data_IF_912118028700
#
_entry.id   IF_912118028700
#
_cell.length_a   1.000
_cell.length_b   1.000
_cell.length_c   1.000
_cell.angle_alpha   90.00
_cell.angle_beta   90.00
_cell.angle_gamma   90.00
#
_symmetry.space_group_name_H-M   'P 1'
#
loop_
_entity.id
_entity.type
_entity.pdbx_description
1 polymer ?
#
# COMPACT_ATOMS: atom_id res chain seq x y z
N UNK A 1 -13.18 -0.33 -16.22
CA UNK A 1 -13.11 -1.45 -15.18
C UNK A 1 -11.42 -2.06 -15.49
N UNK A 2 -10.79 -1.93 -14.08
CA UNK A 2 -9.97 -2.55 -13.89
C UNK A 2 -9.44 -3.67 -14.54
N UNK A 3 -8.12 -3.73 -15.50
CA UNK A 3 -7.61 -4.83 -16.29
C UNK A 3 -7.41 -5.88 -14.81
N UNK A 4 -7.90 -7.04 -15.01
CA UNK A 4 -7.71 -8.13 -13.73
C UNK A 4 -6.28 -8.30 -13.45
N UNK A 5 -5.29 -8.52 -13.95
CA UNK A 5 -3.78 -8.29 -13.94
C UNK A 5 -3.45 -6.89 -13.07
N UNK A 6 -3.83 -5.54 -13.60
CA UNK A 6 -3.63 -4.99 -12.82
C UNK A 6 -4.56 -5.06 -10.82
N UNK A 7 -5.56 -5.30 -11.14
CA UNK A 7 -6.54 -5.56 -9.80
C UNK A 7 -6.16 -6.25 -9.00
N UNK A 8 -5.07 -7.58 -9.17
CA UNK A 8 -4.53 -8.47 -8.14
C UNK A 8 -3.13 -7.90 -8.24
N UNK A 9 -2.31 -7.39 -8.94
CA UNK A 9 -1.07 -6.55 -8.46
C UNK A 9 -1.43 -5.31 -7.27
N UNK A 10 -2.46 -4.32 -7.94
CA UNK A 10 -2.68 -3.69 -6.65
C UNK A 10 -3.27 -4.49 -5.33
N UNK A 11 -3.93 -5.49 -5.26
CA UNK A 11 -4.67 -5.84 -4.15
C UNK A 11 -3.74 -6.18 -3.45
N UNK A 12 -2.90 -7.09 -3.58
CA UNK A 12 -1.95 -8.13 -3.14
C UNK A 12 -0.68 -7.12 -2.57
N UNK A 13 -0.35 -6.02 -3.47
CA UNK A 13 0.67 -5.42 -2.53
C UNK A 13 -0.22 -4.45 -1.82
N UNK A 14 -1.32 -3.95 -2.05
CA UNK A 14 -1.92 -3.21 -0.82
C UNK A 14 -2.00 -4.14 0.37
N UNK A 15 -2.52 -5.15 0.37
CA UNK A 15 -2.44 -6.60 1.72
C UNK A 15 -0.65 -6.27 2.12
N UNK A 16 0.48 -6.84 1.11
CA UNK A 16 1.72 -6.41 1.52
C UNK A 16 2.10 -5.30 2.35
N UNK A 17 1.70 -3.96 2.46
CA UNK A 17 1.95 -2.97 2.94
C UNK A 17 1.28 -2.87 4.20
N UNK A 18 -0.15 -3.35 3.78
CA UNK A 18 -1.04 -3.15 5.50
C UNK A 18 -0.18 -4.28 6.43
N UNK A 19 0.49 -5.13 5.94
CA UNK A 19 0.85 -6.45 6.64
C UNK A 19 2.21 -5.68 7.44
N UNK A 20 2.93 -4.69 7.09
CA UNK A 20 3.95 -4.16 7.84
C UNK A 20 3.95 -3.26 8.90
N UNK A 21 2.91 -2.48 9.18
CA UNK A 21 2.84 -2.31 10.99
C UNK A 21 2.61 -3.36 11.82
N UNK A 22 2.31 -4.77 11.38
CA UNK A 22 2.12 -6.07 12.36
C UNK A 22 3.32 -6.36 12.73
N UNK A 23 4.72 -5.96 12.04
CA UNK A 23 5.70 -6.25 12.13
C UNK A 23 6.48 -5.10 13.29
N UNK A 24 6.77 -5.35 14.96
CA UNK A 24 7.40 -5.31 15.79
C UNK A 24 8.72 -5.04 15.42
N UNK A 25 9.23 -4.65 14.76
CA UNK A 25 10.83 -3.47 14.39
C UNK A 25 10.35 -2.64 13.76
N UNK A 26 11.05 -1.29 14.76
CA UNK A 26 11.12 0.38 14.54
C UNK A 26 11.54 0.40 12.85
N UNK A 27 11.22 1.10 12.47
CA UNK A 27 11.80 1.41 10.95
C UNK A 27 11.61 0.29 9.86
N UNK A 28 11.69 -1.10 10.13
CA UNK A 28 11.43 -2.24 9.27
C UNK A 28 10.08 -1.90 8.30
N UNK A 29 9.52 -1.61 9.06
CA UNK A 29 7.64 -1.25 8.41
C UNK A 29 7.74 -0.27 7.48
N UNK A 30 8.41 0.82 7.57
CA UNK A 30 8.30 1.84 6.62
C UNK A 30 9.38 1.18 5.73
N UNK A 31 10.67 1.01 5.91
CA UNK A 31 11.26 0.53 4.32
C UNK A 31 10.86 -0.74 3.73
N UNK A 32 10.10 -1.52 4.32
CA UNK A 32 9.19 -2.84 3.69
C UNK A 32 7.88 -2.32 3.02
N UNK A 33 7.50 -1.21 3.47
CA UNK A 33 6.37 -0.37 2.98
C UNK A 33 6.69 0.46 1.45
N UNK A 34 7.81 0.98 1.53
CA UNK A 34 8.07 1.73 0.77
C UNK A 34 8.70 1.13 -0.48
N UNK A 35 9.33 -0.44 0.25
CA UNK A 35 9.93 -1.44 -1.16
C UNK A 35 8.68 -1.84 -1.80
N UNK A 36 7.38 -2.23 -1.41
CA UNK A 36 6.16 -3.01 -1.66
C UNK A 36 5.94 -1.83 -2.59
N UNK A 37 5.70 -0.68 -2.15
CA UNK A 37 5.02 0.16 -2.66
C UNK A 37 5.95 0.69 -4.04
N UNK A 38 7.05 0.87 -4.28
CA UNK A 38 7.81 0.52 -5.64
C UNK A 38 7.95 -0.64 -6.53
N UNK A 39 7.77 -1.88 -5.94
CA UNK A 39 7.44 -2.94 -6.49
C UNK A 39 5.94 -3.11 -7.24
N UNK A 40 5.04 -2.65 -6.77
CA UNK A 40 3.73 -2.37 -7.42
C UNK A 40 3.42 -1.25 -8.55
N UNK A 41 3.91 0.12 -8.24
CA UNK A 41 4.34 1.41 -9.14
C UNK A 41 5.20 0.41 -10.49
N UNK A 42 6.31 0.11 -10.37
CA UNK A 42 6.59 -0.59 -11.57
C UNK A 42 5.99 -1.91 -11.99
N UNK A 43 5.43 -2.77 -11.05
CA UNK A 43 4.82 -3.90 -12.27
C UNK A 43 3.13 -3.20 -12.50
N UNK A 44 2.79 -2.24 -12.11
CA UNK A 44 1.76 -1.37 -12.87
C UNK A 44 2.43 -1.12 -14.36
N UNK A 45 3.19 -0.54 -14.30
CA UNK A 45 4.17 0.70 -14.91
C UNK A 45 4.38 -0.10 -16.38
N UNK A 46 5.19 -1.64 -15.97
CA UNK A 46 5.24 -2.63 -17.44
C UNK A 46 4.03 -3.37 -17.82
N UNK A 47 2.67 -3.50 -16.90
CA UNK A 47 1.42 -3.58 -17.01
C UNK A 47 0.69 -2.45 -18.20
N UNK A 48 0.98 -1.39 -18.35
CA UNK A 48 0.48 -0.95 -19.08
C UNK A 48 1.83 -0.02 -20.54
N UNK A 49 2.81 -0.93 -20.52
CA UNK A 49 3.94 -0.63 -21.25
C UNK A 49 4.53 0.38 -21.24
N UNK A 50 4.33 1.00 -20.26
CA UNK A 50 5.25 2.75 -19.71
C UNK A 50 6.79 2.39 -18.82
N UNK A 51 7.58 2.93 -19.50
CA UNK A 51 9.08 2.79 -18.91
C UNK A 51 9.14 3.74 -18.35
N UNK A 52 9.46 3.81 -16.45
CA UNK A 52 9.64 4.73 -15.62
C UNK A 52 10.53 4.76 -15.31
N UNK A 53 11.42 6.17 -15.35
CA UNK A 53 12.48 6.58 -15.22
C UNK A 53 12.95 6.34 -13.45
N UNK A 54 13.87 6.23 -13.01
CA UNK A 54 14.20 6.19 -11.64
C UNK A 54 14.01 7.22 -10.41
N UNK A 55 13.88 8.51 -11.09
CA UNK A 55 13.24 9.87 -10.71
C UNK A 55 11.69 9.66 -10.80
N UNK A 56 10.73 9.68 -11.86
CA UNK A 56 9.37 9.39 -11.96
C UNK A 56 8.89 7.92 -10.68
N UNK A 57 9.70 6.89 -10.46
CA UNK A 57 9.48 6.20 -9.51
C UNK A 57 9.70 7.01 -8.29
N UNK A 58 10.82 7.12 -7.97
CA UNK A 58 11.17 8.04 -6.62
C UNK A 58 9.90 9.14 -6.44
N UNK A 59 9.38 10.31 -7.74
CA UNK A 59 8.82 10.90 -7.40
C UNK A 59 7.47 10.42 -7.14
N UNK A 60 7.11 9.24 -7.52
CA UNK A 60 5.81 8.96 -7.83
C UNK A 60 5.52 7.77 -6.10
N UNK A 61 6.27 7.13 -5.38
CA UNK A 61 6.64 6.75 -4.70
C UNK A 61 6.81 7.32 -3.04
N UNK A 62 7.52 9.34 -3.43
CA UNK A 62 8.00 9.86 -2.30
C UNK A 62 6.77 9.97 -1.30
N UNK A 63 6.93 9.43 0.00
CA UNK A 63 6.12 9.94 1.27
C UNK A 63 6.32 11.03 1.03
N UNK A 64 5.16 12.36 1.87
CA UNK A 64 5.41 13.39 2.41
C UNK A 64 6.07 13.06 3.84
N UNK A 65 7.28 13.33 3.70
CA UNK A 65 7.81 13.15 5.35
C UNK A 65 7.32 14.55 6.15
N UNK A 66 6.59 13.85 6.52
CA UNK A 66 6.74 14.11 8.50
C UNK A 66 7.40 14.10 8.67
N UNK A 67 8.78 15.19 9.19
CA UNK A 67 9.56 14.91 9.67
C UNK A 67 10.34 13.82 10.57
N UNK A 68 11.36 13.73 10.62
CA UNK A 68 11.49 12.68 11.87
C UNK A 68 11.21 13.58 13.26
N UNK A 69 10.43 13.95 13.78
CA UNK A 69 10.25 14.39 14.95
C UNK A 69 11.10 13.15 16.06
N UNK A 70 11.57 13.51 17.24
CA UNK A 70 12.10 13.27 18.06
C UNK A 70 11.79 11.61 18.92
N UNK A 71 11.15 10.93 18.33
CA UNK A 71 10.67 9.96 19.07
C UNK A 71 11.32 8.68 18.82
N UNK A 72 12.66 8.85 18.01
CA UNK A 72 13.62 7.86 18.77
C UNK A 72 14.35 7.06 19.54
N UNK A 73 14.23 8.61 20.19
CA UNK A 73 14.52 8.48 21.80
C UNK A 73 13.14 7.59 23.06
N UNK A 74 12.45 8.02 22.50
CA UNK A 74 11.31 7.32 23.57
C UNK A 74 10.94 5.90 23.05
N UNK A 75 11.01 5.44 21.82
CA UNK A 75 10.78 4.24 21.99
C UNK A 75 11.46 2.87 22.92
N UNK A 76 12.68 3.31 23.16
CA UNK A 76 13.45 2.11 23.93
C UNK A 76 12.64 2.39 25.65
N UNK A 77 12.43 3.46 25.86
CA UNK A 77 11.87 3.97 26.86
C UNK A 77 10.59 2.44 27.70
N UNK A 78 9.65 2.64 26.50
CA UNK A 78 8.20 2.25 26.55
C UNK A 78 8.22 0.38 26.22
N UNK A 79 8.91 -0.39 26.11
CA UNK A 79 9.14 -1.34 25.63
C UNK A 79 8.47 -2.09 26.94
N UNK A 80 9.22 -2.51 28.07
CA UNK A 80 8.29 -3.15 29.22
C UNK A 80 7.02 -2.79 28.98
N UNK A 81 6.37 -1.57 28.64
CA UNK A 81 4.81 -1.05 28.73
C UNK A 81 4.31 -1.73 27.97
N UNK A 82 4.54 -2.08 26.50
CA UNK A 82 4.07 -2.48 25.50
C UNK A 82 4.00 -4.07 25.92
N UNK A 83 4.44 -4.44 26.64
CA UNK A 83 3.80 -6.70 26.93
C UNK A 83 2.50 -6.25 27.68
N UNK A 84 2.65 -5.13 28.49
CA UNK A 84 1.29 -5.42 29.40
C UNK A 84 0.01 -4.34 28.54
N UNK A 85 0.44 -4.17 27.31
CA UNK A 85 -0.83 -3.76 26.87
C UNK A 85 -1.28 -4.24 25.07
N UNK A 86 -0.26 -5.94 24.76
CA UNK A 86 -0.50 -6.37 24.08
C UNK A 86 -1.74 -6.73 22.95
N UNK A 87 -2.69 -6.47 23.36
CA UNK A 87 -4.07 -6.36 23.04
C UNK A 87 -4.06 -5.38 22.50
N UNK A 88 -3.95 -4.07 23.55
CA UNK A 88 -4.86 -3.00 22.48
C UNK A 88 -3.87 -2.62 21.59
N UNK A 89 -2.21 -2.60 21.29
CA UNK A 89 -1.41 -2.78 20.76
C UNK A 89 -2.05 -3.48 19.33
N UNK A 90 -2.07 -5.08 19.40
CA UNK A 90 -2.38 -5.94 18.45
C UNK A 90 -4.04 -5.37 17.80
N UNK A 91 -4.68 -4.68 18.23
CA UNK A 91 -6.13 -4.06 17.67
C UNK A 91 -5.38 -2.71 17.22
N UNK A 92 -4.45 -1.85 17.69
CA UNK A 92 -4.47 -0.39 16.84
C UNK A 92 -3.37 -0.87 15.50
N UNK A 93 -2.15 -2.10 15.67
CA UNK A 93 -1.82 -1.98 14.19
C UNK A 93 -2.79 -3.06 13.48
N UNK A 94 -3.90 -3.86 13.83
CA UNK A 94 -5.07 -4.06 12.77
C UNK A 94 -5.58 -3.27 12.38
N UNK A 95 -5.85 -2.47 12.56
CA UNK A 95 -6.57 -1.00 12.14
C UNK A 95 -5.37 -0.24 11.01
N UNK A 96 -4.35 0.07 12.21
CA UNK A 96 -3.09 0.52 10.99
C UNK A 96 -3.27 -0.18 9.23
N UNK A 97 -3.22 -1.48 9.59
CA UNK A 97 -2.73 -2.61 8.72
C UNK A 97 -3.73 -2.08 8.02
N UNK A 98 -5.53 -2.00 8.11
CA UNK A 98 -6.69 -1.90 7.49
C UNK A 98 -6.85 -0.44 6.55
N UNK A 99 -6.11 0.69 7.21
CA UNK A 99 -5.65 1.94 7.05
C UNK A 99 -4.90 1.98 6.23
N UNK A 100 -3.85 0.93 5.69
CA UNK A 100 -2.61 1.22 5.01
C UNK A 100 -3.21 0.07 3.77
N UNK A 101 -3.42 -0.94 4.30
CA UNK A 101 -4.37 -1.67 3.16
C UNK A 101 -5.31 -0.47 2.27
N UNK A 102 -6.16 -0.38 2.52
CA UNK A 102 -7.27 0.44 1.73
C UNK A 102 -6.53 2.35 1.43
N UNK A 103 -5.74 2.83 1.60
CA UNK A 103 -4.38 3.62 1.34
C UNK A 103 -4.30 3.69 0.01
N UNK A 104 -3.47 2.43 0.42
CA UNK A 104 -2.38 1.74 -0.72
C UNK A 104 -3.32 1.53 -2.19
N UNK A 105 -4.62 0.56 -1.58
CA UNK A 105 -5.70 0.27 -2.88
C UNK A 105 -5.61 1.71 -3.62
N UNK A 106 -6.31 2.33 -2.95
CA UNK A 106 -6.61 3.82 -3.71
C UNK A 106 -5.55 4.42 -4.11
N UNK A 107 -4.43 4.39 -4.31
CA UNK A 107 -3.09 4.77 -5.08
C UNK A 107 -2.87 3.99 -5.55
N UNK A 108 -2.59 2.87 -5.30
CA UNK A 108 -2.59 1.79 -6.73
C UNK A 108 -3.47 1.75 -8.04
N UNK A 109 -4.89 2.21 -7.38
CA UNK A 109 -6.39 2.29 -8.59
C UNK A 109 -6.49 3.24 -9.21
N UNK A 110 -5.85 4.76 -8.39
CA UNK A 110 -5.57 6.01 -9.10
C UNK A 110 -4.57 5.98 -10.30
N UNK A 111 -3.36 5.14 -9.30
CA UNK A 111 -1.85 5.17 -10.36
C UNK A 111 -2.58 4.59 -11.55
N UNK A 112 -3.02 3.36 -11.71
CA UNK A 112 -3.75 2.29 -12.78
C UNK A 112 -4.09 2.88 -13.54
N UNK A 113 -5.24 3.87 -13.31
CA UNK A 113 -6.03 5.01 -14.05
C UNK A 113 -5.07 5.87 -15.16
N UNK A 114 -4.41 6.73 -14.20
CA UNK A 114 -3.42 7.30 -14.53
C UNK A 114 -2.61 7.12 -15.68
N UNK A 115 -2.01 5.10 -16.33
CA UNK A 115 -1.26 5.11 -16.50
C UNK A 115 -2.13 4.25 -17.53
N UNK A 116 -3.11 4.00 -17.59
CA UNK A 116 -4.10 3.51 -18.84
C UNK A 116 -4.86 4.63 -19.40
N UNK A 117 -4.55 5.74 -19.09
CA UNK A 117 -5.09 6.69 -19.89
C UNK A 117 -4.21 7.67 -20.41
N UNK A 118 -3.19 6.98 -19.81
CA UNK A 118 -1.04 7.66 -20.31
C UNK A 118 -1.18 9.09 -20.18
N UNK A 119 -1.40 9.46 -19.07
CA UNK A 119 -1.68 10.63 -18.48
C UNK A 119 0.14 11.34 -18.21
N UNK A 120 0.60 9.92 -18.06
CA UNK A 120 2.21 10.57 -17.29
C UNK A 120 3.12 10.83 -18.51
N UNK A 121 3.95 11.48 -18.42
CA UNK A 121 4.77 11.67 -19.30
C UNK A 121 6.04 10.81 -19.48
N UNK A 122 6.71 10.43 -20.35
CA UNK A 122 6.43 11.21 -22.19
C UNK A 122 5.32 11.17 -22.86
N UNK A 123 4.16 9.93 -22.39
CA UNK A 123 3.08 9.76 -23.26
C UNK A 123 1.96 10.30 -23.15
N UNK A 124 2.14 11.07 -21.60
CA UNK A 124 1.21 12.15 -20.97
C UNK A 124 1.66 13.71 -20.87
N UNK A 125 0.22 14.90 -20.69
CA UNK A 125 1.05 16.11 -20.52
C UNK A 125 1.65 15.96 -18.37
N UNK A 126 1.27 14.99 -17.90
CA UNK A 126 1.83 14.88 -16.21
C UNK A 126 3.08 14.35 -15.64
N UNK A 127 3.59 15.52 -15.28
CA UNK A 127 5.25 14.57 -14.79
C UNK A 127 4.54 14.01 -13.21
N UNK A 128 5.16 13.21 -13.09
CA UNK A 128 5.18 11.68 -11.78
C UNK A 128 4.86 12.97 -10.45
N UNK A 129 5.96 13.69 -10.66
CA UNK A 129 5.58 14.71 -9.22
C UNK A 129 3.70 14.94 -9.02
N UNK A 130 2.95 15.33 -10.21
CA UNK A 130 1.92 16.44 -10.61
C UNK A 130 1.14 14.95 -9.99
N UNK A 131 1.40 13.83 -10.80
CA UNK A 131 0.17 12.67 -10.15
C UNK A 131 0.16 12.17 -9.22
N UNK A 132 1.16 12.48 -8.28
CA UNK A 132 1.47 11.67 -6.85
C UNK A 132 0.60 12.85 -6.37
N UNK A 133 0.70 14.22 -6.51
CA UNK A 133 -0.22 15.73 -5.79
C UNK A 133 -1.63 15.12 -5.62
N UNK A 134 -1.90 14.83 -7.27
CA UNK A 134 -2.77 15.05 -7.17
C UNK A 134 -3.53 13.57 -6.93
N UNK A 135 -2.97 12.49 -6.81
CA UNK A 135 -3.77 11.24 -6.11
C UNK A 135 -3.72 11.14 -4.36
N UNK A 136 -2.33 12.11 -3.73
CA UNK A 136 -2.59 12.47 -2.50
C UNK A 136 -3.81 13.09 -2.21
N UNK A 137 -3.95 14.34 -2.80
CA UNK A 137 -5.24 15.32 -2.55
C UNK A 137 -6.32 14.66 -2.26
N UNK A 138 -7.03 13.72 -3.29
CA UNK A 138 -8.05 12.91 -3.78
C UNK A 138 -8.34 11.95 -2.50
N UNK A 139 -7.29 11.31 -2.10
CA UNK A 139 -7.27 10.41 -1.19
C UNK A 139 -7.67 10.80 0.30
N UNK A 140 -7.42 11.79 0.39
CA UNK A 140 -7.28 12.63 1.41
C UNK A 140 -9.12 13.38 1.29
N UNK A 141 -9.08 14.11 0.10
CA UNK A 141 -10.87 14.45 0.22
C UNK A 141 -11.49 13.38 0.07
N UNK A 142 -11.35 12.25 -0.70
CA UNK A 142 -12.83 11.09 -0.72
C UNK A 142 -13.20 10.68 0.70
N UNK A 143 -11.62 10.27 1.46
CA UNK A 143 -11.81 9.31 2.37
C UNK A 143 -11.72 7.62 1.85
N UNK A 144 -11.53 6.58 3.02
CA UNK A 144 -11.07 5.81 2.01
C UNK A 144 -12.21 4.56 2.78
N UNK A 145 -13.36 4.53 3.55
CA UNK A 145 -14.30 3.98 4.13
C UNK A 145 -15.03 2.83 3.50
N UNK A 146 -15.35 3.12 2.08
CA UNK A 146 -16.45 1.91 1.21
C UNK A 146 -14.98 0.80 1.15
N UNK A 147 -13.67 1.09 0.65
CA UNK A 147 -12.37 -0.10 0.73
C UNK A 147 -12.36 -0.41 2.10
N UNK A 148 -12.23 0.51 3.31
CA UNK A 148 -12.09 0.41 4.71
C UNK A 148 -12.75 -0.73 5.35
N UNK A 149 -14.24 -1.14 4.81
CA UNK A 149 -15.27 -1.96 5.08
C UNK A 149 -14.84 -3.04 4.03
N UNK A 150 -14.48 -3.34 2.89
CA UNK A 150 -14.23 -4.23 2.65
C UNK A 150 -12.94 -4.66 2.76
N UNK A 151 -11.73 -4.29 3.06
CA UNK A 151 -10.81 -4.67 3.70
C UNK A 151 -10.64 -5.47 4.96
N UNK A 152 -12.15 -4.64 5.88
CA UNK A 152 -12.14 -5.14 6.93
C UNK A 152 -12.65 -6.31 7.32
N UNK A 153 -13.84 -6.61 6.28
CA UNK A 153 -14.65 -7.67 6.29
C UNK A 153 -13.58 -9.08 5.65
N UNK A 154 -12.59 -8.73 4.63
CA UNK A 154 -11.90 -9.90 4.41
C UNK A 154 -11.25 -10.19 5.48
N UNK A 155 -10.44 -9.10 6.11
CA UNK A 155 -9.29 -9.15 7.41
C UNK A 155 -10.36 -10.46 9.03
N UNK A 156 -11.10 -9.85 8.90
CA UNK A 156 -12.00 -10.08 9.98
C UNK A 156 -12.34 -12.01 9.49
N UNK A 157 -13.06 -12.15 8.20
CA UNK A 157 -13.07 -13.45 7.54
C UNK A 157 -11.91 -14.57 7.54
N UNK A 158 -10.55 -14.00 7.22
CA UNK A 158 -9.29 -14.30 7.37
C UNK A 158 -8.59 -14.34 8.34
N UNK A 159 -8.59 -13.45 9.89
CA UNK A 159 -8.18 -13.39 10.21
C UNK A 159 -6.83 -14.17 10.64
N UNK A 160 -7.26 -15.64 10.72
CA UNK A 160 -5.65 -16.51 11.50
C UNK A 160 -4.73 -16.72 10.40
N UNK A 161 -5.36 -16.48 8.61
CA UNK A 161 -4.58 -16.66 7.38
C UNK A 161 -3.44 -15.12 7.77
N UNK A 162 -4.65 -14.28 7.76
CA UNK A 162 -3.73 -12.52 7.82
C UNK A 162 -2.30 -12.70 8.86
N UNK A 163 -2.53 -13.14 9.90
CA UNK A 163 -1.84 -13.32 11.16
C UNK A 163 -0.49 -14.12 10.69
N UNK A 164 -0.78 -15.56 9.78
CA UNK A 164 0.59 -16.69 9.34
C UNK A 164 1.32 -15.98 8.12
N UNK A 165 0.24 -14.99 7.24
CA UNK A 165 1.08 -14.24 6.15
C UNK A 165 2.10 -13.01 6.88
N UNK A 166 1.89 -12.38 7.93
CA UNK A 166 1.92 -11.70 8.88
C UNK A 166 3.43 -12.13 9.19
N UNK A 167 3.21 -13.40 10.19
CA UNK A 167 4.77 -13.78 10.84
C UNK A 167 5.21 -14.40 9.90
N UNK A 168 4.83 -15.02 8.59
CA UNK A 168 5.90 -14.86 7.71
C UNK A 168 7.00 -14.51 6.79
N UNK A 169 6.25 -12.72 6.75
CA UNK A 169 6.92 -11.32 6.61
C UNK A 169 7.99 -11.24 8.05
N UNK A 170 7.15 -11.55 8.99
CA UNK A 170 7.96 -10.76 9.91
C UNK A 170 9.38 -11.82 10.05
N UNK A 171 9.22 -13.39 10.41
CA UNK A 171 10.47 -14.36 10.16
C UNK A 171 11.16 -14.10 9.33
N UNK A 172 10.81 -13.60 7.76
CA UNK A 172 11.90 -13.72 7.00
C UNK A 172 12.82 -12.08 7.02
N UNK A 173 11.61 -10.86 7.24
CA UNK A 173 12.52 -9.89 7.70
C UNK A 173 13.17 -9.72 9.02
N UNK A 174 12.72 -10.44 9.78
CA UNK A 174 13.71 -10.71 11.63
C UNK A 174 14.88 -11.32 11.72
N UNK A 175 15.16 -12.35 10.71
CA UNK A 175 15.91 -13.19 10.50
C UNK A 175 17.27 -12.02 9.92
N UNK A 176 17.54 -10.89 9.43
CA UNK A 176 18.66 -9.74 9.25
C UNK A 176 18.83 -8.79 9.62
N UNK A 177 20.10 -9.21 10.31
CA UNK A 177 20.33 -8.46 11.63
C UNK A 177 21.23 -6.93 10.70
N UNK A 178 20.34 -5.91 11.32
CA UNK A 178 20.24 -4.25 10.70
C UNK A 178 19.47 -4.16 9.91
N UNK A 179 19.54 -3.22 8.55
CA UNK A 179 18.48 -2.94 8.31
C UNK A 179 18.58 -3.45 6.76
N UNK A 180 17.04 -4.00 6.60
CA UNK A 180 16.84 -4.98 5.57
C UNK A 180 17.49 -4.23 3.94
N UNK A 181 18.29 -5.23 3.11
CA UNK A 181 18.81 -4.95 1.98
C UNK A 181 17.48 -5.51 0.86
N UNK A 182 17.55 -4.82 -0.24
CA UNK A 182 16.49 -4.73 -1.31
C UNK A 182 16.31 -6.60 -1.87
N UNK A 183 17.30 -7.14 -1.62
CA UNK A 183 17.00 -9.11 -2.01
C UNK A 183 16.49 -9.39 -0.75
N UNK A 184 16.83 -9.32 0.35
CA UNK A 184 16.22 -9.58 1.37
C UNK A 184 14.64 -9.47 1.74
N UNK A 185 14.00 -8.38 1.44
CA UNK A 185 12.73 -7.61 1.17
C UNK A 185 12.08 -8.24 -0.25
N UNK A 186 12.83 -8.45 -1.63
CA UNK A 186 12.15 -9.58 -2.30
C UNK A 186 12.35 -10.76 -2.01
N UNK A 187 12.90 -11.74 -1.28
CA UNK A 187 12.73 -13.17 -0.44
C UNK A 187 11.65 -12.86 0.31
N UNK A 188 11.46 -11.98 1.08
CA UNK A 188 10.22 -11.81 2.24
C UNK A 188 9.06 -11.22 0.95
N UNK A 189 9.26 -10.91 0.53
CA UNK A 189 8.01 -10.50 -0.87
C UNK A 189 7.46 -12.08 -1.34
N UNK A 190 8.58 -12.54 -1.79
CA UNK A 190 7.71 -13.58 -2.55
C UNK A 190 7.22 -14.80 -1.88
N UNK A 191 8.19 -14.74 -0.67
CA UNK A 191 7.31 -15.84 0.93
C UNK A 191 5.92 -15.41 0.97
N UNK A 192 5.68 -14.29 0.93
CA UNK A 192 4.52 -13.83 1.31
C UNK A 192 3.52 -13.48 0.10
N UNK A 193 3.74 -13.61 -0.74
CA UNK A 193 3.32 -13.78 -2.24
C UNK A 193 2.83 -15.69 -2.40
N UNK A 194 3.72 -16.40 -1.88
CA UNK A 194 3.14 -17.36 -2.34
C UNK A 194 2.52 -18.02 -1.32
N UNK A 195 2.38 -17.54 -0.04
CA UNK A 195 1.83 -17.66 1.45
C UNK A 195 0.10 -17.06 0.89
N UNK A 196 -0.25 -16.27 0.22
CA UNK A 196 -0.93 -15.16 0.19
C UNK A 196 -1.49 -16.08 -1.17
N UNK A 197 -1.17 -16.33 -2.46
CA UNK A 197 -1.56 -17.49 -3.28
C UNK A 197 -2.78 -18.75 -2.63
N UNK A 198 -1.32 -19.51 -1.81
CA UNK A 198 -2.18 -20.74 -1.19
C UNK A 198 -3.34 -20.38 -0.41
N UNK A 199 -3.65 -18.95 0.30
CA UNK A 199 -4.63 -18.60 1.28
C UNK A 199 -5.60 -18.41 0.57
N UNK A 200 -5.67 -17.68 -0.70
CA UNK A 200 -6.50 -16.76 -1.31
C UNK A 200 -7.02 -15.79 -1.09
N UNK A 201 -6.49 -14.78 0.13
CA UNK A 201 -7.07 -13.33 0.91
C UNK A 201 -7.00 -12.25 -0.10
N UNK A 202 -5.91 -12.16 -1.47
CA UNK A 202 -6.23 -11.40 -2.63
C UNK A 202 -7.73 -11.50 -3.14
N UNK A 203 -7.75 -12.81 -3.57
CA UNK A 203 -9.20 -12.93 -4.26
C UNK A 203 -10.29 -12.76 -3.27
N UNK A 204 -10.45 -13.21 -2.10
CA UNK A 204 -11.74 -12.87 -0.95
C UNK A 204 -11.40 -11.42 -1.28
N UNK A 205 -10.68 -10.32 -0.73
CA UNK A 205 -10.75 -9.08 -1.06
C UNK A 205 -10.98 -8.59 -2.73
N UNK A 206 -10.43 -9.07 -3.36
CA UNK A 206 -11.15 -8.46 -5.19
C UNK A 206 -12.59 -9.20 -5.12
N UNK A 207 -13.44 -10.18 -4.19
CA UNK A 207 -14.75 -10.14 -4.22
C UNK A 207 -15.26 -9.59 -3.40
N UNK A 208 -14.90 -8.89 -2.54
CA UNK A 208 -15.37 -7.51 -1.56
C UNK A 208 -15.76 -6.51 -2.29
N UNK A 209 -14.56 -6.29 -3.23
CA UNK A 209 -14.63 -5.07 -3.91
C UNK A 209 -15.49 -4.74 -4.97
N UNK A 210 -15.93 -5.93 -5.67
CA UNK A 210 -16.65 -5.57 -6.44
C UNK A 210 -18.37 -5.69 -6.05
N UNK A 211 -18.34 -5.76 -4.38
CA UNK A 211 -19.45 -5.34 -4.07
C UNK A 211 -19.51 -3.55 -3.36
N UNK A 212 -18.87 -3.06 -4.08
CA UNK A 212 -18.31 -1.48 -3.88
C UNK A 212 -19.27 -0.87 -4.77
N UNK A 213 -20.36 0.07 -4.59
CA UNK A 213 -20.90 0.68 -5.68
C UNK A 213 -19.68 1.41 -7.04
N UNK A 214 -19.71 1.26 -7.88
CA UNK A 214 -19.43 1.80 -9.62
C UNK A 214 -18.95 3.09 -9.24
N UNK A 215 -20.44 3.82 -8.41
CA UNK A 215 -20.09 5.38 -8.49
C UNK A 215 -18.92 6.35 -7.78
N UNK A 216 -18.40 5.37 -6.67
CA UNK A 216 -17.42 5.29 -5.90
C UNK A 216 -16.28 5.79 -6.33
N UNK A 217 -16.04 4.65 -7.35
CA UNK A 217 -14.85 4.93 -8.13
C UNK A 217 -15.01 6.07 -9.24
N UNK A 218 -15.71 6.33 -9.54
CA UNK A 218 -15.95 7.09 -10.41
C UNK A 218 -15.91 8.71 -9.73
N UNK A 219 -16.79 8.46 -8.76
CA UNK A 219 -16.59 9.74 -8.05
C UNK A 219 -15.04 9.82 -7.73
N UNK A 220 -13.76 9.06 -7.15
CA UNK A 220 -12.96 9.26 -6.77
C UNK A 220 -11.81 9.27 -7.99
N UNK A 221 -12.51 9.23 -9.11
CA UNK A 221 -11.89 9.35 -10.60
C UNK A 221 -11.81 10.87 -11.21
N UNK A 222 -13.22 11.59 -10.88
CA UNK A 222 -13.46 12.34 -11.03
C UNK A 222 -12.71 13.94 -10.09
N UNK A 223 -12.51 13.27 -9.08
CA UNK A 223 -11.91 14.08 -7.98
C UNK A 223 -10.07 14.13 -8.25
N UNK A 224 -9.84 13.14 -8.81
CA UNK A 224 -8.46 13.20 -9.08
C UNK A 224 -8.02 13.73 -10.50
N UNK A 225 -9.19 14.03 -11.31
CA UNK A 225 -9.11 14.86 -12.57
C UNK A 225 -9.17 16.15 -12.21
N UNK A 226 -9.98 16.51 -11.58
CA UNK A 226 -10.19 17.64 -10.74
C UNK A 226 -8.92 18.57 -9.98
N UNK A 227 -8.35 17.48 -9.01
CA UNK A 227 -6.75 18.08 -8.32
C UNK A 227 -5.57 17.89 -9.55
N UNK A 228 -5.81 16.99 -10.57
CA UNK A 228 -4.52 16.97 -11.62
C UNK A 228 -4.38 18.43 -12.74
N UNK A 229 -6.04 18.83 -13.11
CA UNK A 229 -6.47 20.10 -13.61
C UNK A 229 -5.65 21.22 -12.92
N UNK A 230 -6.15 21.36 -11.96
CA UNK A 230 -6.04 22.68 -10.94
C UNK A 230 -4.92 22.46 -10.23
N UNK A 231 -3.77 21.44 -11.41
CA UNK A 231 -2.11 22.09 -10.87
C UNK A 231 -1.58 22.62 -11.67
N UNK A 232 -2.31 22.70 -12.85
CA UNK A 232 -1.51 23.18 -14.29
C UNK A 232 -1.51 25.20 -14.32
N UNK A 233 -1.97 25.50 -13.54
CA UNK A 233 -2.63 26.64 -13.13
C UNK A 233 -1.23 27.64 -12.21
#
# INVERSE_FOLDING_TARGET
MTDKKSSEIISSHSILMGLTPIIPIPFADDLAKAYFQQRMVRKLAETYKQTLSTEDLKALTAEESQGCFPGCLTSILFYPIKKLFRKIFFFLEWKRAIDTVSRSYHKGYLLEYSLEQGLLNPKGAYSAGQLRKAIEATCHEVGTNPIEKAVTATFDRSKETVKDIANTLWKNISRVTGKPNDEELQKAAQSVEEAEIRTGVTTQLEQALVSIPPSYFQHLTERFLFHLKNQKD
#
